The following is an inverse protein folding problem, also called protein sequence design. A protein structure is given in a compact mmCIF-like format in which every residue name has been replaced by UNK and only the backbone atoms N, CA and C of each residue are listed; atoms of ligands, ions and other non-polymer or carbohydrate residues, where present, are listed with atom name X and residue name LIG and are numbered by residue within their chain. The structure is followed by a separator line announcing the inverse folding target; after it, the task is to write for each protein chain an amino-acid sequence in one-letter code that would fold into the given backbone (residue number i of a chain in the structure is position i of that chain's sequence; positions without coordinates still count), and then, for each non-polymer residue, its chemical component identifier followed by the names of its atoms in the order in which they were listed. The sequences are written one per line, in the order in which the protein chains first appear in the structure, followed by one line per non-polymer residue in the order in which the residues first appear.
data_IF_489108212294
#
_entry.id   IF_489108212294
#
_cell.length_a   1.000
_cell.length_b   1.000
_cell.length_c   1.000
_cell.angle_alpha   90.00
_cell.angle_beta   90.00
_cell.angle_gamma   90.00
#
_symmetry.space_group_name_H-M   'P 1'
#
loop_
_entity.id
_entity.type
_entity.pdbx_description
1 polymer ?
#
# COMPACT_ATOMS: atom_id res chain seq x y z
N UNK A 1 -9.24 -5.10 -16.81
CA UNK A 1 -9.45 -4.82 -15.35
C UNK A 1 -10.86 -5.09 -15.46
N UNK A 2 -11.81 -5.85 -14.61
CA UNK A 2 -12.57 -6.01 -14.07
C UNK A 2 -12.62 -5.85 -12.53
N UNK A 3 -13.74 -4.40 -12.06
CA UNK A 3 -13.56 -4.28 -10.80
C UNK A 3 -15.07 -4.48 -10.32
N UNK A 4 -15.14 -5.07 -9.04
CA UNK A 4 -16.66 -5.59 -8.55
C UNK A 4 -16.76 -4.21 -7.77
N UNK A 5 -18.32 -3.91 -7.59
CA UNK A 5 -18.52 -2.57 -6.80
C UNK A 5 -17.93 -2.12 -5.22
N UNK A 6 -17.53 -3.03 -5.09
CA UNK A 6 -16.17 -2.63 -3.59
C UNK A 6 -14.89 -1.66 -3.78
N UNK A 7 -14.21 -2.15 -5.46
CA UNK A 7 -13.17 -1.83 -5.71
C UNK A 7 -13.17 -0.79 -6.56
N UNK A 8 -14.45 -0.72 -7.31
CA UNK A 8 -14.76 0.74 -7.49
C UNK A 8 -14.93 2.18 -6.52
N UNK A 9 -15.52 1.31 -5.32
CA UNK A 9 -16.04 2.69 -4.56
C UNK A 9 -14.62 3.24 -4.02
N UNK A 10 -13.51 1.77 -3.98
CA UNK A 10 -12.19 2.08 -2.94
C UNK A 10 -11.19 3.35 -4.35
N UNK A 11 -11.18 2.78 -5.97
CA UNK A 11 -10.92 3.64 -6.71
C UNK A 11 -11.55 5.06 -6.56
N UNK A 12 -12.69 5.08 -6.32
CA UNK A 12 -13.44 6.95 -6.30
C UNK A 12 -12.97 7.52 -5.17
N UNK A 13 -12.76 6.81 -4.20
CA UNK A 13 -12.44 7.49 -3.00
C UNK A 13 -13.38 6.98 -1.60
N UNK A 14 -14.01 6.27 -1.95
CA UNK A 14 -14.89 6.01 -0.41
C UNK A 14 -14.62 6.00 0.40
N UNK A 15 -13.57 5.13 0.26
CA UNK A 15 -12.58 4.42 1.77
C UNK A 15 -11.47 5.11 2.14
N UNK A 16 -11.46 6.46 1.63
CA UNK A 16 -10.53 7.50 1.87
C UNK A 16 -8.99 7.52 0.97
N UNK A 17 -8.36 8.48 1.39
CA UNK A 17 -7.47 8.76 0.61
C UNK A 17 -6.33 7.33 0.09
N UNK A 18 -5.47 6.91 1.21
CA UNK A 18 -5.26 5.85 0.92
C UNK A 18 -5.15 4.84 0.45
N UNK A 19 -6.50 4.61 0.79
CA UNK A 19 -7.28 3.21 -0.33
C UNK A 19 -7.59 3.56 -1.86
N UNK A 20 -8.12 4.60 -1.78
CA UNK A 20 -8.18 5.33 -3.21
C UNK A 20 -6.98 5.16 -3.78
N UNK A 21 -5.42 5.55 -3.45
CA UNK A 21 -4.07 5.76 -4.07
C UNK A 21 -3.61 4.21 -4.31
N UNK A 22 -3.92 3.43 -3.04
CA UNK A 22 -3.45 1.79 -3.21
C UNK A 22 -3.94 1.47 -4.47
N UNK A 23 -5.30 1.55 -4.81
CA UNK A 23 -6.35 1.39 -6.05
C UNK A 23 -5.72 1.74 -7.34
N UNK A 24 -5.41 3.05 -7.36
CA UNK A 24 -4.96 3.23 -8.65
C UNK A 24 -3.52 2.75 -9.18
N UNK A 25 -3.01 2.71 -8.26
CA UNK A 25 -1.64 1.70 -8.63
C UNK A 25 -2.39 0.29 -8.72
N UNK A 26 -3.11 -0.56 -7.71
CA UNK A 26 -2.91 -1.83 -8.64
C UNK A 26 -3.75 -1.56 -9.50
N UNK A 27 -4.83 -0.68 -9.89
CA UNK A 27 -5.69 -0.78 -11.55
C UNK A 27 -4.48 -0.60 -11.93
N UNK A 28 -3.61 0.46 -12.26
CA UNK A 28 -2.81 1.23 -13.49
C UNK A 28 -1.90 -0.37 -13.75
N UNK A 29 -1.17 -1.27 -12.89
CA UNK A 29 -0.58 -2.09 -13.05
C UNK A 29 -1.43 -3.27 -13.41
N UNK A 30 -2.45 -3.77 -13.15
CA UNK A 30 -3.08 -4.45 -13.79
C UNK A 30 -3.90 -4.40 -15.37
N UNK A 31 -3.49 -3.06 -15.84
CA UNK A 31 -3.58 -2.74 -17.13
C UNK A 31 -2.36 -2.62 -18.10
N UNK A 32 -1.23 -2.12 -17.33
CA UNK A 32 0.01 -2.56 -17.46
C UNK A 32 0.10 -4.03 -17.95
N UNK A 33 -0.41 -4.98 -17.05
CA UNK A 33 -0.29 -6.03 -17.13
C UNK A 33 -1.14 -6.94 -17.84
N UNK A 34 -2.07 -6.30 -18.48
CA UNK A 34 -3.51 -7.27 -19.13
C UNK A 34 -4.34 -8.21 -18.06
N UNK A 35 -4.02 -7.90 -16.56
CA UNK A 35 -4.55 -8.61 -15.79
C UNK A 35 -6.66 -8.50 -16.08
N UNK A 36 -6.75 -9.61 -15.59
CA UNK A 36 -8.50 -9.47 -15.73
C UNK A 36 -9.47 -9.13 -14.73
N UNK A 37 -8.68 -9.34 -13.86
CA UNK A 37 -9.79 -9.43 -12.13
C UNK A 37 -8.39 -8.87 -11.08
N UNK A 38 -8.69 -8.11 -10.03
CA UNK A 38 -8.21 -8.77 -8.71
C UNK A 38 -8.33 -10.14 -8.05
N UNK A 39 -7.45 -10.34 -7.29
CA UNK A 39 -7.27 -11.18 -6.73
C UNK A 39 -7.37 -11.69 -5.06
N UNK A 40 -8.51 -11.87 -4.32
CA UNK A 40 -8.36 -11.80 -2.94
C UNK A 40 -6.90 -12.52 -1.53
N UNK A 41 -6.73 -11.87 -0.94
CA UNK A 41 -5.68 -12.32 -0.27
C UNK A 41 -6.33 -12.16 0.91
N UNK A 42 -5.71 -13.19 1.67
CA UNK A 42 -5.99 -13.57 2.95
C UNK A 42 -4.94 -13.18 4.23
N UNK A 43 -4.09 -12.87 3.93
CA UNK A 43 -2.92 -12.44 4.43
C UNK A 43 -1.42 -11.71 3.94
N UNK A 44 -0.72 -10.57 4.51
CA UNK A 44 0.18 -10.34 3.63
C UNK A 44 1.77 -9.81 4.71
N UNK A 45 2.20 -10.06 4.33
CA UNK A 45 3.92 -9.63 5.08
C UNK A 45 4.36 -8.50 4.58
N UNK A 46 4.80 -7.44 5.13
CA UNK A 46 5.05 -6.12 4.55
C UNK A 46 7.24 -6.55 4.39
N UNK A 47 7.87 -6.67 3.78
CA UNK A 47 8.98 -6.51 3.79
C UNK A 47 9.87 -5.28 3.52
N UNK A 48 10.54 -4.95 3.51
CA UNK A 48 11.82 -3.86 3.07
C UNK A 48 11.46 -2.56 3.89
N UNK A 49 11.83 -3.06 5.19
CA UNK A 49 11.53 -1.52 6.49
C UNK A 49 12.56 -0.95 6.19
N UNK A 50 12.90 -0.46 5.71
CA UNK A 50 14.05 0.59 5.94
C UNK A 50 14.01 2.18 5.03
N UNK A 51 14.35 2.85 6.17
CA UNK A 51 15.08 4.09 5.23
C UNK A 51 15.63 3.83 3.84
N UNK A 52 16.72 2.97 4.23
CA UNK A 52 17.64 3.02 2.85
C UNK A 52 17.43 2.48 1.64
N UNK A 53 16.40 1.46 1.49
CA UNK A 53 15.30 1.13 0.40
C UNK A 53 14.51 2.09 -0.23
N UNK A 54 13.97 2.71 0.83
CA UNK A 54 12.45 3.88 0.57
C UNK A 54 13.24 5.37 0.31
N UNK A 55 14.21 5.92 1.01
CA UNK A 55 14.67 7.21 0.69
C UNK A 55 13.57 8.39 0.76
N UNK A 56 13.31 9.51 0.50
CA UNK A 56 12.78 10.29 0.39
C UNK A 56 11.57 10.22 0.37
N UNK A 57 11.48 9.38 -0.90
CA UNK A 57 9.97 9.44 -1.79
C UNK A 57 9.20 8.36 -1.19
N UNK A 58 9.88 7.33 -0.61
CA UNK A 58 9.50 6.43 0.26
C UNK A 58 9.15 6.82 1.58
N UNK A 59 9.27 7.66 2.34
CA UNK A 59 9.05 8.26 3.26
C UNK A 59 7.70 9.06 3.42
N UNK A 60 7.85 10.16 2.45
CA UNK A 60 6.59 11.03 1.82
C UNK A 60 5.25 9.94 1.67
N UNK A 61 5.84 9.37 0.45
CA UNK A 61 4.65 7.92 0.19
C UNK A 61 4.22 7.47 1.59
N UNK A 62 4.98 7.14 2.59
CA UNK A 62 4.59 6.13 3.60
C UNK A 62 3.66 7.52 4.70
N UNK A 63 4.04 8.94 5.11
CA UNK A 63 3.50 9.99 5.57
C UNK A 63 2.15 10.15 4.51
N UNK A 64 1.92 9.96 3.62
CA UNK A 64 0.44 10.65 3.51
C UNK A 64 -0.37 9.80 3.18
N UNK A 65 -0.03 8.03 3.37
CA UNK A 65 -0.34 7.14 3.80
C UNK A 65 -1.12 6.78 4.99
N UNK A 66 -0.07 7.21 6.05
CA UNK A 66 -0.65 7.20 7.48
C UNK A 66 -1.42 8.19 7.94
N UNK A 67 -1.78 9.35 6.47
CA UNK A 67 -3.30 10.38 7.18
C UNK A 67 -4.27 9.32 7.64
N UNK A 68 -4.66 8.17 6.89
CA UNK A 68 -6.38 7.75 6.66
C UNK A 68 -5.88 6.21 6.64
N UNK A 69 -4.54 5.67 6.10
CA UNK A 69 -4.46 3.97 5.81
C UNK A 69 -4.75 3.35 7.04
N UNK A 70 -5.97 2.31 6.66
CA UNK A 70 -5.53 1.31 7.78
C UNK A 70 -5.45 -0.57 6.89
N UNK A 71 -4.86 -1.17 7.65
CA UNK A 71 -4.74 -2.40 6.67
C UNK A 71 -6.09 -2.85 7.20
N UNK A 72 -6.57 -4.20 5.80
CA UNK A 72 -8.13 -4.52 5.67
C UNK A 72 -8.18 -6.08 5.72
N UNK A 73 -6.82 -6.84 5.73
CA UNK A 73 -6.54 -8.16 6.11
C UNK A 73 -5.48 -8.50 7.06
N UNK A 74 -5.19 -9.64 7.46
CA UNK A 74 -4.29 -9.68 8.67
C UNK A 74 -2.73 -9.19 8.31
N UNK A 75 -2.12 -8.14 8.61
CA UNK A 75 -0.86 -7.78 7.83
C UNK A 75 0.11 -7.75 8.82
N UNK A 76 1.55 -8.48 8.89
CA UNK A 76 2.33 -8.69 9.35
C UNK A 76 3.68 -7.38 8.68
N UNK A 77 4.70 -7.34 9.43
CA UNK A 77 6.05 -6.44 9.02
C UNK A 77 7.29 -6.78 9.73
N UNK A 78 8.28 -6.88 8.76
CA UNK A 78 9.30 -7.71 9.55
C UNK A 78 10.37 -6.36 9.76
N UNK A 79 10.89 -6.73 10.91
CA UNK A 79 12.08 -5.75 11.40
C UNK A 79 12.40 -4.64 10.49
N UNK A 80 12.43 -3.42 11.38
CA UNK A 80 13.20 -1.92 10.92
C UNK A 80 14.30 -2.59 10.42
N UNK A 81 14.82 -2.22 9.45
CA UNK A 81 16.16 -2.32 8.76
C UNK A 81 17.01 -1.18 9.55
N UNK A 82 16.35 -0.66 10.65
CA UNK A 82 17.15 0.66 11.38
C UNK A 82 16.43 0.65 12.88
N UNK A 83 17.58 1.13 13.68
CA UNK A 83 17.04 1.56 14.97
C UNK A 83 16.04 2.80 14.80
N UNK A 84 15.01 2.36 15.88
CA UNK A 84 13.53 3.62 15.93
C UNK A 84 14.06 4.69 16.49
N UNK A 85 14.56 4.78 18.11
CA UNK A 85 14.95 5.60 18.63
C UNK A 85 16.46 5.73 18.09
N UNK A 86 17.52 5.23 17.85
CA UNK A 86 18.73 6.35 17.53
C UNK A 86 19.05 5.68 15.85
N UNK A 87 17.98 6.17 14.74
CA UNK A 87 18.60 6.06 13.70
C UNK A 87 18.79 7.31 13.33
N UNK A 88 19.08 8.40 13.72
CA UNK A 88 20.28 8.66 13.48
C UNK A 88 21.70 8.97 13.36
N UNK A 89 22.05 7.74 13.95
CA UNK A 89 23.59 7.55 14.43
C UNK A 89 24.60 6.54 13.75
#
# INVERSE_FOLDING_TARGET
MKLTSEELDMLEGKYGKAAKKSMEILTTLGEIFDAECMIDVYGVQIAGVSYANLGEAGLEFLSEMAEDGKVRVLTTLNPAGMDRENWQA
#
